data_IF_153424934372
#
_entry.id   IF_153424934372
#
_cell.length_a   1.000
_cell.length_b   1.000
_cell.length_c   1.000
_cell.angle_alpha   90.00
_cell.angle_beta   90.00
_cell.angle_gamma   90.00
#
_symmetry.space_group_name_H-M   'P 1'
#
loop_
_entity.id
_entity.type
_entity.pdbx_description
1 polymer ?
#
# COMPACT_ATOMS: atom_id res chain seq x y z
N UNK A 1 -3.58 -4.28 -43.40
CA UNK A 1 -3.96 -3.96 -42.37
C UNK A 1 -3.24 -4.07 -41.21
N UNK A 2 -2.19 -3.24 -40.97
CA UNK A 2 -0.83 -3.10 -40.04
C UNK A 2 -1.90 -2.44 -38.79
N UNK A 3 -1.87 -4.15 -37.00
CA UNK A 3 -1.97 -3.13 -36.23
C UNK A 3 -1.58 -1.96 -35.41
N UNK A 4 -2.00 -1.13 -34.85
CA UNK A 4 -1.28 -0.25 -33.82
C UNK A 4 -1.15 -0.98 -32.77
N UNK A 5 -0.10 -1.55 -32.70
CA UNK A 5 0.41 -2.23 -30.91
C UNK A 5 1.30 -0.40 -30.75
N UNK A 6 0.70 0.43 -29.51
CA UNK A 6 1.43 0.48 -28.60
C UNK A 6 0.37 1.42 -27.48
N UNK A 7 0.20 0.54 -26.64
CA UNK A 7 -0.61 1.12 -25.34
C UNK A 7 0.56 0.52 -24.42
N UNK A 8 1.49 0.89 -24.18
CA UNK A 8 2.21 0.85 -22.61
C UNK A 8 2.74 2.08 -21.81
N UNK A 9 2.44 2.84 -21.42
CA UNK A 9 3.05 4.01 -20.77
C UNK A 9 3.83 3.38 -20.04
N UNK A 10 4.92 2.80 -20.10
CA UNK A 10 5.88 2.62 -18.84
C UNK A 10 6.02 3.93 -17.98
N UNK A 11 4.44 3.98 -17.05
CA UNK A 11 4.88 5.16 -16.11
C UNK A 11 6.33 4.18 -14.95
N UNK A 12 7.33 4.98 -15.52
CA UNK A 12 8.85 4.61 -14.43
C UNK A 12 8.41 5.60 -13.05
N UNK A 13 7.41 4.29 -12.38
CA UNK A 13 7.07 5.08 -11.19
C UNK A 13 8.57 4.66 -10.36
N UNK A 14 9.19 5.95 -10.18
CA UNK A 14 10.25 6.25 -9.15
C UNK A 14 9.30 6.04 -7.54
N UNK A 15 9.70 4.60 -7.42
CA UNK A 15 9.77 4.45 -5.71
C UNK A 15 10.28 5.18 -4.89
N UNK A 16 10.03 6.68 -4.67
CA UNK A 16 10.42 7.26 -3.68
C UNK A 16 10.85 6.48 -2.37
N UNK A 17 11.75 6.30 -1.90
CA UNK A 17 12.22 5.95 -0.57
C UNK A 17 11.32 6.63 0.46
N UNK A 18 11.32 8.03 0.46
CA UNK A 18 10.57 8.53 1.62
C UNK A 18 9.09 7.79 1.80
N UNK A 19 8.22 8.19 0.27
CA UNK A 19 6.82 7.18 0.57
C UNK A 19 6.63 6.11 1.23
N UNK A 20 7.45 4.68 0.61
CA UNK A 20 7.91 3.50 1.46
C UNK A 20 8.54 3.52 2.80
N UNK A 21 9.14 4.72 3.23
CA UNK A 21 9.35 5.09 4.74
C UNK A 21 8.08 5.31 5.52
N UNK A 22 7.38 6.44 4.95
CA UNK A 22 5.98 6.89 5.54
C UNK A 22 5.42 5.63 5.68
N UNK A 23 4.73 5.26 4.74
CA UNK A 23 3.90 4.62 5.08
C UNK A 23 4.21 3.16 5.57
N UNK A 24 5.43 2.55 5.70
CA UNK A 24 5.53 1.68 6.91
C UNK A 24 5.93 2.06 8.62
N UNK A 25 5.86 3.62 8.42
CA UNK A 25 5.74 4.39 9.96
C UNK A 25 4.58 4.22 10.18
N UNK A 26 3.80 4.95 9.06
CA UNK A 26 2.29 4.67 9.69
C UNK A 26 1.35 3.76 9.76
N UNK A 27 1.81 2.35 9.26
CA UNK A 27 1.42 0.82 9.59
C UNK A 27 1.95 0.66 10.73
N UNK A 28 3.24 0.63 11.40
CA UNK A 28 3.67 0.40 12.63
C UNK A 28 2.70 1.35 13.45
N UNK A 29 2.92 2.63 13.62
CA UNK A 29 1.77 3.39 14.58
C UNK A 29 0.58 3.03 14.74
N UNK A 30 -0.30 2.68 13.89
CA UNK A 30 -1.10 1.95 13.39
C UNK A 30 -1.57 0.88 14.38
N UNK A 31 -0.37 -0.41 14.21
CA UNK A 31 -0.63 -1.15 14.48
C UNK A 31 -0.24 -1.36 16.22
N UNK A 32 1.03 -0.48 16.81
CA UNK A 32 1.15 0.40 17.93
C UNK A 32 -0.25 0.52 18.90
N UNK A 33 -1.31 1.55 18.08
CA UNK A 33 -2.33 2.18 18.55
C UNK A 33 -3.37 1.11 18.71
N UNK A 34 -3.33 0.03 17.95
CA UNK A 34 -4.49 -1.06 17.65
C UNK A 34 -4.06 -2.42 18.15
N UNK A 35 -2.90 -2.68 17.84
CA UNK A 35 -2.30 -4.41 18.47
C UNK A 35 -2.03 -4.77 17.05
N UNK A 36 -1.15 -5.44 16.93
CA UNK A 36 -1.41 -6.79 15.65
C UNK A 36 0.56 -6.96 15.67
N UNK A 37 0.45 -7.87 14.67
CA UNK A 37 2.14 -7.87 13.92
C UNK A 37 2.81 -7.03 13.19
N UNK A 38 3.62 -6.70 13.19
CA UNK A 38 4.15 -5.41 12.33
C UNK A 38 5.34 -5.87 11.33
N UNK A 39 5.20 -6.96 11.16
CA UNK A 39 5.96 -7.86 10.38
C UNK A 39 5.84 -7.27 8.36
N UNK A 40 4.43 -7.02 8.27
CA UNK A 40 4.44 -6.85 7.28
C UNK A 40 4.08 -5.03 6.62
N UNK A 41 4.85 -4.55 7.52
CA UNK A 41 4.61 -2.84 7.44
C UNK A 41 5.83 -2.28 6.40
N UNK A 42 6.77 -3.20 6.33
CA UNK A 42 7.99 -2.94 5.36
C UNK A 42 7.13 -3.25 3.56
N UNK A 43 7.10 -4.47 3.92
CA UNK A 43 6.47 -4.85 2.45
C UNK A 43 4.94 -3.78 2.18
N UNK A 44 4.24 -3.36 2.98
CA UNK A 44 3.49 -2.30 2.99
C UNK A 44 3.69 -0.76 2.16
N UNK A 45 4.50 -0.53 2.91
CA UNK A 45 5.79 0.47 2.45
C UNK A 45 6.24 0.38 1.01
N UNK A 46 6.45 -0.97 0.65
CA UNK A 46 7.31 -1.28 -0.49
C UNK A 46 6.34 -1.23 -1.78
N UNK A 47 5.49 -1.87 -1.15
CA UNK A 47 3.73 -1.75 -2.48
C UNK A 47 3.58 -0.25 -2.24
N UNK A 48 3.34 0.60 -1.17
CA UNK A 48 2.38 1.93 -1.39
C UNK A 48 3.53 2.93 -2.67
N UNK A 49 4.97 2.56 -2.40
CA UNK A 49 6.00 3.21 -3.07
C UNK A 49 5.91 2.98 -4.39
N UNK A 50 5.51 1.90 -4.57
CA UNK A 50 5.27 1.24 -6.09
C UNK A 50 3.96 1.77 -6.99
N UNK A 51 2.83 1.94 -5.97
CA UNK A 51 1.41 2.74 -6.27
C UNK A 51 1.00 3.96 -5.65
N UNK A 52 1.09 4.94 -6.11
CA UNK A 52 0.60 6.12 -5.53
C UNK A 52 -1.44 6.27 -4.89
N UNK A 53 -1.72 5.12 -5.45
CA UNK A 53 -2.97 5.08 -5.49
C UNK A 53 -2.94 4.34 -3.88
N UNK A 54 -2.92 3.41 -3.66
CA UNK A 54 -2.38 2.62 -2.73
C UNK A 54 -1.76 3.26 -1.49
N UNK A 55 -0.87 4.16 -1.65
CA UNK A 55 -0.05 5.04 -0.90
C UNK A 55 -1.09 6.39 -0.22
N UNK A 56 -2.32 6.80 -0.90
CA UNK A 56 -3.45 7.43 -0.80
C UNK A 56 -4.32 6.53 0.34
N UNK A 57 -4.46 5.79 -0.18
CA UNK A 57 -5.62 4.85 0.55
C UNK A 57 -5.24 4.29 2.10
N UNK A 58 -3.76 4.20 1.92
CA UNK A 58 -2.95 3.51 3.10
C UNK A 58 -3.07 4.88 4.33
N UNK A 59 -2.45 6.43 3.58
CA UNK A 59 -2.85 7.32 4.28
C UNK A 59 -4.38 8.12 4.82
N UNK A 60 -5.54 7.21 4.73
CA UNK A 60 -6.48 7.41 5.06
C UNK A 60 -7.15 6.34 5.91
N UNK A 61 -6.23 5.79 6.63
CA UNK A 61 -6.38 4.64 7.81
C UNK A 61 -6.25 4.84 8.51
N UNK A 62 -6.53 5.17 9.71
CA UNK A 62 -6.19 5.80 10.92
C UNK A 62 -6.62 4.67 11.81
N UNK A 63 -7.90 4.52 11.69
CA UNK A 63 -8.67 3.77 12.86
C UNK A 63 -9.32 2.06 12.04
N UNK A 64 -9.52 1.26 12.64
CA UNK A 64 -10.49 -0.06 12.46
C UNK A 64 -11.58 -0.01 11.61
N UNK A 65 -12.25 0.93 12.01
CA UNK A 65 -13.45 1.35 10.90
C UNK A 65 -13.08 1.67 9.55
N UNK A 66 -11.99 2.42 9.39
CA UNK A 66 -11.14 2.77 8.23
C UNK A 66 -10.52 1.47 7.61
N UNK A 67 -10.09 0.65 7.95
CA UNK A 67 -9.37 -0.41 7.35
C UNK A 67 -10.46 -1.63 7.10
N UNK A 68 -11.89 -1.26 7.78
CA UNK A 68 -13.22 -1.85 7.55
C UNK A 68 -13.99 -1.48 6.23
N UNK A 69 -13.81 -0.08 5.83
CA UNK A 69 -14.08 0.75 5.44
C UNK A 69 -13.43 0.93 3.74
N UNK A 70 -12.27 0.75 3.91
CA UNK A 70 -11.34 0.62 2.53
C UNK A 70 -11.91 -0.36 1.19
N UNK A 71 -11.16 -0.03 0.11
CA UNK A 71 -11.75 -1.08 -0.56
C UNK A 71 -11.41 -2.18 -0.81
N UNK A 72 -11.97 -3.47 -1.55
CA UNK A 72 -11.27 -4.33 -1.84
C UNK A 72 -10.02 -4.79 -2.03
N UNK A 73 -9.84 -3.55 -3.31
CA UNK A 73 -8.15 -3.63 -3.79
C UNK A 73 -6.56 -3.42 -2.76
N UNK A 74 -7.26 -2.44 -1.45
CA UNK A 74 -6.29 -1.92 -0.12
C UNK A 74 -5.99 -2.91 0.56
N UNK A 75 -7.65 -3.61 1.05
CA UNK A 75 -7.42 -4.70 1.52
C UNK A 75 -6.76 -5.76 1.22
N UNK A 76 -6.88 -5.94 -0.20
CA UNK A 76 -6.25 -7.10 -0.61
C UNK A 76 -4.88 -7.09 -0.05
N UNK A 77 -4.42 -5.62 -1.17
CA UNK A 77 -2.72 -5.34 -0.79
C UNK A 77 -2.10 -5.42 0.59
N UNK A 78 -2.43 -4.59 1.64
CA UNK A 78 -2.91 -5.06 2.87
C UNK A 78 -2.76 -6.91 2.95
N UNK A 79 -3.84 -7.57 2.98
CA UNK A 79 -3.77 -8.92 3.76
C UNK A 79 -2.40 -9.37 2.81
N UNK A 80 -1.72 -9.47 1.01
CA UNK A 80 -0.43 -9.62 0.46
C UNK A 80 0.30 -9.64 1.54
N UNK A 81 1.25 -8.95 2.29
CA UNK A 81 1.76 -8.40 3.27
C UNK A 81 1.83 -8.62 4.51
N UNK A 82 0.83 -9.43 4.85
CA UNK A 82 0.20 -9.90 6.36
C UNK A 82 -0.20 -11.57 6.21
N UNK A 83 0.95 -12.41 5.68
CA UNK A 83 0.51 -13.70 4.89
C UNK A 83 -0.44 -14.27 6.33
N UNK A 84 0.32 -14.15 8.05
CA UNK A 84 0.30 -14.95 9.05
C UNK A 84 -0.82 -13.91 10.25
N UNK A 85 -1.43 -12.92 9.47
CA UNK A 85 -2.54 -12.00 10.05
C UNK A 85 -3.61 -12.66 10.72
#
# INVERSE_FOLDING_TARGET
MKKLMTAAIAAAFFATPALANDAADNCREYIANNGGDDSGCDCLGDAAAADAVLADALSAIETPEDLEAADDATKAAIVACFPDA
#
